data_IF_086689226071
#
_entry.id   IF_086689226071
#
_cell.length_a   1.000
_cell.length_b   1.000
_cell.length_c   1.000
_cell.angle_alpha   90.00
_cell.angle_beta   90.00
_cell.angle_gamma   90.00
#
_symmetry.space_group_name_H-M   'P 1'
#
loop_
_entity.id
_entity.type
_entity.pdbx_description
1 polymer ?
#
# COMPACT_ATOMS: atom_id res chain seq x y z
N UNK A 1 5.05 57.62 -36.00
CA UNK A 1 5.83 57.24 -35.87
C UNK A 1 6.16 56.42 -34.67
N UNK A 2 6.17 55.08 -34.85
CA UNK A 2 5.96 54.00 -33.77
C UNK A 2 5.42 52.74 -33.38
N UNK A 3 5.20 52.28 -34.75
CA UNK A 3 4.37 50.80 -35.21
C UNK A 3 5.34 49.39 -35.69
N UNK A 4 6.63 49.99 -35.48
CA UNK A 4 7.70 49.12 -36.33
C UNK A 4 8.20 47.84 -34.44
N UNK A 5 7.88 48.44 -33.45
CA UNK A 5 8.30 47.47 -32.42
C UNK A 5 7.63 45.58 -32.15
N UNK A 6 6.25 45.70 -32.77
CA UNK A 6 5.64 44.70 -32.41
C UNK A 6 5.87 43.81 -33.13
N UNK A 7 7.19 43.08 -33.93
CA UNK A 7 7.57 41.83 -33.90
C UNK A 7 8.85 40.97 -33.78
N UNK A 8 8.70 41.34 -32.08
CA UNK A 8 9.57 40.69 -31.24
C UNK A 8 9.16 39.64 -30.41
N UNK A 9 7.94 39.25 -30.57
CA UNK A 9 7.23 38.54 -29.87
C UNK A 9 6.96 37.22 -30.06
N UNK A 10 6.96 37.20 -31.54
CA UNK A 10 6.81 35.87 -32.44
C UNK A 10 7.61 34.47 -32.04
N UNK A 11 8.47 34.84 -31.13
CA UNK A 11 9.29 33.61 -30.63
C UNK A 11 8.94 32.80 -29.71
N UNK A 12 8.54 34.20 -28.60
CA UNK A 12 8.09 33.80 -27.18
C UNK A 12 6.64 33.56 -27.57
N UNK A 13 5.61 33.59 -28.48
CA UNK A 13 4.30 33.17 -29.05
C UNK A 13 4.84 31.43 -29.42
N UNK A 14 6.17 31.04 -30.43
CA UNK A 14 6.13 30.25 -30.85
C UNK A 14 7.05 28.84 -29.41
N UNK A 15 7.38 29.55 -28.38
CA UNK A 15 8.01 29.03 -26.98
C UNK A 15 6.87 28.36 -26.40
N UNK A 16 6.01 29.43 -26.27
CA UNK A 16 4.61 28.93 -25.73
C UNK A 16 3.58 27.91 -25.84
N UNK A 17 3.19 27.86 -27.17
CA UNK A 17 2.67 26.93 -27.82
C UNK A 17 3.27 25.49 -27.83
N UNK A 18 4.80 25.33 -28.12
CA UNK A 18 6.13 23.87 -27.68
C UNK A 18 5.46 23.89 -26.10
N UNK A 19 5.61 24.72 -25.48
CA UNK A 19 5.40 24.12 -23.80
C UNK A 19 3.98 23.68 -23.65
N UNK A 20 2.80 24.60 -24.06
CA UNK A 20 2.05 24.11 -23.91
C UNK A 20 1.30 22.47 -24.42
N UNK A 21 1.81 22.26 -25.70
CA UNK A 21 2.12 20.62 -26.15
C UNK A 21 3.07 19.91 -24.95
N UNK A 22 3.60 20.54 -24.38
CA UNK A 22 4.88 19.24 -23.77
C UNK A 22 4.17 19.64 -22.07
N UNK A 23 3.47 20.54 -22.14
CA UNK A 23 2.95 20.34 -20.25
C UNK A 23 1.89 19.70 -20.12
N UNK A 24 1.13 19.32 -20.96
CA UNK A 24 0.24 17.33 -20.51
C UNK A 24 1.58 16.68 -19.53
N UNK A 25 2.21 16.11 -20.85
CA UNK A 25 2.92 15.20 -20.63
C UNK A 25 4.01 14.95 -19.66
N UNK A 26 4.43 16.56 -19.41
CA UNK A 26 5.22 16.53 -18.26
C UNK A 26 4.05 16.15 -16.50
N UNK A 27 3.24 17.07 -17.12
CA UNK A 27 1.89 16.47 -15.57
C UNK A 27 1.77 15.44 -15.60
N UNK A 28 1.54 14.78 -16.32
CA UNK A 28 1.43 13.03 -16.72
C UNK A 28 2.46 12.30 -16.17
N UNK A 29 3.58 12.72 -16.53
CA UNK A 29 4.47 11.87 -15.57
C UNK A 29 4.89 12.34 -14.27
N UNK A 30 4.39 13.57 -13.62
CA UNK A 30 4.28 13.68 -12.39
C UNK A 30 3.81 13.10 -11.71
N UNK A 31 2.14 13.02 -12.39
CA UNK A 31 0.90 12.43 -11.69
C UNK A 31 1.05 11.01 -11.51
N UNK A 32 2.05 10.25 -12.20
CA UNK A 32 2.63 9.21 -12.25
C UNK A 32 3.69 8.69 -10.84
N UNK A 33 4.32 9.41 -10.92
CA UNK A 33 5.65 9.41 -10.12
C UNK A 33 4.94 9.53 -8.78
N UNK A 34 3.74 10.42 -8.75
CA UNK A 34 3.20 10.72 -7.21
C UNK A 34 2.62 9.50 -6.98
N UNK A 35 1.79 9.00 -7.62
CA UNK A 35 0.77 8.25 -7.41
C UNK A 35 1.96 6.40 -7.25
N UNK A 36 2.56 6.21 -8.03
CA UNK A 36 3.94 5.36 -7.94
C UNK A 36 4.81 5.13 -6.05
N UNK A 37 4.80 6.47 -5.92
CA UNK A 37 5.36 6.53 -4.81
C UNK A 37 4.31 6.15 -3.13
N UNK A 38 2.96 6.86 -4.11
CA UNK A 38 1.67 6.43 -3.28
C UNK A 38 1.43 4.95 -2.90
N UNK A 39 1.62 4.17 -4.21
CA UNK A 39 1.07 2.90 -4.01
C UNK A 39 2.19 2.08 -3.14
N UNK A 40 3.21 2.68 -3.18
CA UNK A 40 4.83 1.40 -2.79
C UNK A 40 4.27 2.23 -1.39
N UNK A 41 4.08 3.34 -1.03
CA UNK A 41 3.85 3.45 0.96
C UNK A 41 2.91 2.30 1.36
N UNK A 42 1.59 2.62 0.48
CA UNK A 42 0.64 1.01 1.31
C UNK A 42 1.10 0.04 1.22
N UNK A 43 2.35 -0.36 0.07
CA UNK A 43 2.76 -1.54 -0.36
C UNK A 43 4.03 -1.73 0.99
N UNK A 44 4.13 -0.89 1.85
CA UNK A 44 5.08 -0.66 3.02
C UNK A 44 4.25 -0.87 3.98
N UNK A 45 3.38 -0.23 4.45
CA UNK A 45 2.60 -0.30 5.59
C UNK A 45 1.63 -1.75 5.85
N UNK A 46 1.48 -2.53 4.67
CA UNK A 46 1.19 -3.62 4.76
C UNK A 46 2.05 -4.90 4.75
N UNK A 47 3.44 -5.06 4.40
CA UNK A 47 4.45 -5.30 5.18
C UNK A 47 4.95 -4.99 6.57
N UNK A 48 4.81 -3.86 6.92
CA UNK A 48 4.79 -4.01 8.27
C UNK A 48 3.82 -4.20 9.05
N UNK A 49 2.74 -4.18 8.76
CA UNK A 49 1.30 -4.63 9.77
C UNK A 49 1.80 -6.39 9.68
N UNK A 50 2.06 -7.05 8.76
CA UNK A 50 2.60 -8.64 8.81
C UNK A 50 3.65 -8.75 9.58
N UNK A 51 5.09 -8.22 9.81
CA UNK A 51 5.78 -7.76 10.45
C UNK A 51 5.67 -8.01 12.15
N UNK A 52 4.67 -6.99 12.21
CA UNK A 52 4.39 -6.69 14.10
C UNK A 52 3.15 -7.97 14.18
N UNK A 53 2.33 -7.87 13.23
CA UNK A 53 1.56 -9.42 13.59
C UNK A 53 1.87 -10.54 13.68
N UNK A 54 3.03 -10.71 13.18
CA UNK A 54 3.76 -11.88 13.39
C UNK A 54 4.71 -12.13 14.24
N UNK A 55 5.20 -10.95 15.05
CA UNK A 55 5.96 -10.93 16.01
C UNK A 55 4.81 -10.96 17.17
N UNK A 56 3.54 -10.33 17.53
CA UNK A 56 2.59 -10.47 18.32
C UNK A 56 2.10 -11.71 18.72
N UNK A 57 2.10 -12.30 17.33
CA UNK A 57 2.11 -13.93 17.27
C UNK A 57 2.77 -14.74 17.76
N UNK A 58 4.06 -14.47 17.62
CA UNK A 58 5.11 -15.26 18.00
C UNK A 58 5.30 -15.15 19.52
N UNK A 59 5.01 -14.21 20.11
CA UNK A 59 4.72 -14.15 21.73
C UNK A 59 3.37 -14.46 22.49
N UNK A 60 2.61 -15.24 21.49
CA UNK A 60 1.06 -15.23 21.87
C UNK A 60 0.03 -14.15 23.12
N UNK A 61 0.28 -13.13 22.16
CA UNK A 61 -0.37 -11.65 22.87
C UNK A 61 -1.69 -12.18 23.83
N UNK A 62 -2.74 -13.01 22.90
CA UNK A 62 -3.98 -13.41 23.35
C UNK A 62 -4.33 -14.41 21.86
N UNK A 63 -5.89 -13.96 22.12
CA UNK A 63 -6.55 -14.34 20.94
C UNK A 63 -6.62 -13.65 19.70
N UNK A 64 -6.99 -14.03 18.62
CA UNK A 64 -7.28 -13.29 17.20
C UNK A 64 -7.81 -12.34 17.36
N UNK A 65 -8.33 -11.68 18.06
CA UNK A 65 -9.16 -10.30 17.82
C UNK A 65 -7.81 -9.20 18.78
N UNK A 66 -7.05 -9.50 19.65
CA UNK A 66 -5.88 -9.13 20.14
C UNK A 66 -4.91 -8.76 19.01
N UNK A 67 -4.73 -10.15 18.75
CA UNK A 67 -3.23 -9.99 17.46
C UNK A 67 -3.76 -9.34 16.24
N UNK A 68 -4.94 -9.23 15.62
CA UNK A 68 -5.59 -8.59 14.93
C UNK A 68 -5.57 -7.08 15.16
N UNK A 69 -5.99 -6.47 16.13
CA UNK A 69 -5.55 -5.21 16.61
C UNK A 69 -4.81 -4.24 16.37
N UNK A 70 -3.74 -5.20 17.36
CA UNK A 70 -1.94 -4.87 17.34
C UNK A 70 -1.27 -4.95 15.49
N UNK A 71 -1.77 -5.79 15.01
CA UNK A 71 -1.89 -5.77 13.34
C UNK A 71 -2.38 -4.86 12.68
N UNK A 72 -3.73 -4.10 12.73
CA UNK A 72 -4.58 -3.23 12.07
C UNK A 72 -3.73 -1.62 12.75
N UNK A 73 -3.35 -1.40 14.22
CA UNK A 73 -3.30 -0.38 14.67
C UNK A 73 -1.76 -0.06 14.15
N UNK A 74 -0.98 -0.78 13.64
CA UNK A 74 0.38 -0.62 13.10
C UNK A 74 0.59 -0.27 11.54
N UNK A 75 -0.80 0.11 11.00
CA UNK A 75 -1.32 0.20 10.11
C UNK A 75 -2.02 1.80 9.28
N UNK A 76 -1.75 2.22 8.71
CA UNK A 76 -2.03 3.49 8.57
C UNK A 76 -2.81 3.96 7.21
N UNK A 77 -3.39 2.49 6.92
CA UNK A 77 -3.86 1.95 5.77
C UNK A 77 -5.62 2.80 6.00
N UNK A 78 -6.16 3.26 4.98
CA UNK A 78 -7.51 3.76 5.18
C UNK A 78 -8.53 3.18 4.12
N UNK A 79 -7.71 1.89 3.46
CA UNK A 79 -8.28 1.08 2.72
C UNK A 79 -8.81 -0.57 3.70
N UNK A 80 -9.66 -1.30 3.23
CA UNK A 80 -10.16 -2.26 4.11
C UNK A 80 -8.77 -3.21 3.99
N UNK A 81 -8.09 -3.48 4.89
CA UNK A 81 -7.34 -4.09 4.92
C UNK A 81 -7.77 -6.00 5.55
N UNK A 82 -7.28 -7.01 5.50
CA UNK A 82 -7.71 -8.39 5.73
C UNK A 82 -6.84 -8.90 6.45
N UNK A 83 -6.77 -9.40 7.58
CA UNK A 83 -5.51 -10.13 8.56
C UNK A 83 -5.86 -11.94 8.88
N UNK A 84 -4.95 -12.43 8.08
CA UNK A 84 -5.36 -13.88 9.23
C UNK A 84 -3.95 -14.61 9.22
N UNK A 85 -4.42 -15.69 10.38
CA UNK A 85 -3.32 -16.07 11.26
C UNK A 85 -3.21 -17.59 10.82
N UNK A 86 -2.13 -18.01 10.57
CA UNK A 86 -2.06 -19.58 10.51
C UNK A 86 -1.46 -20.52 11.32
N UNK A 87 -1.25 -21.74 12.04
CA UNK A 87 -0.60 -22.17 12.65
C UNK A 87 -0.32 -23.45 11.99
N UNK A 88 0.53 -22.85 10.65
CA UNK A 88 1.05 -24.41 10.02
C UNK A 88 1.30 -25.50 10.28
N UNK A 89 1.84 -25.93 11.34
CA UNK A 89 2.29 -27.10 11.71
C UNK A 89 2.28 -28.12 13.16
N UNK A 90 0.48 -26.96 13.87
CA UNK A 90 0.26 -27.05 14.92
C UNK A 90 0.57 -26.04 16.08
N UNK A 91 -0.22 -26.10 16.97
CA UNK A 91 -0.29 -24.78 18.37
C UNK A 91 0.59 -25.24 19.07
N UNK A 92 1.99 -26.23 19.40
CA UNK A 92 2.70 -26.23 19.74
C UNK A 92 3.92 -24.96 19.93
N UNK A 93 4.68 -25.38 21.28
CA UNK A 93 5.65 -24.27 21.09
C UNK A 93 6.42 -24.83 20.05
N UNK A 94 7.72 -23.85 19.66
CA UNK A 94 8.25 -24.31 18.32
C UNK A 94 7.66 -24.78 17.23
N UNK A 95 6.42 -24.70 17.04
CA UNK A 95 5.76 -24.41 15.82
C UNK A 95 5.88 -23.32 14.51
N UNK A 96 5.83 -23.56 13.25
CA UNK A 96 5.46 -22.24 12.54
C UNK A 96 4.19 -21.62 12.11
N UNK A 97 3.82 -20.81 12.34
CA UNK A 97 2.96 -19.88 11.99
C UNK A 97 2.95 -19.24 10.82
N UNK A 98 2.26 -18.45 10.14
CA UNK A 98 2.14 -17.21 9.10
C UNK A 98 0.78 -16.38 9.67
N UNK A 99 1.56 -14.87 9.32
CA UNK A 99 0.43 -13.83 9.20
C UNK A 99 0.42 -13.62 7.77
N UNK A 100 -0.86 -13.64 6.84
CA UNK A 100 -1.16 -12.85 5.61
C UNK A 100 -1.99 -11.43 5.69
N UNK A 101 -1.44 -10.35 5.32
CA UNK A 101 -2.12 -9.26 5.21
C UNK A 101 -2.27 -9.15 3.77
N UNK A 102 -3.51 -8.44 3.73
CA UNK A 102 -4.13 -8.36 2.08
C UNK A 102 -4.69 -6.89 2.33
N UNK A 103 -4.41 -5.95 1.56
CA UNK A 103 -4.92 -4.79 1.45
C UNK A 103 -5.54 -4.50 0.08
N UNK A 104 -6.80 -3.73 -0.23
CA UNK A 104 -7.32 -3.53 -1.00
C UNK A 104 -6.64 -1.99 -2.18
N UNK A 105 -5.41 -1.74 -2.97
CA UNK A 105 -4.49 0.05 -3.07
C UNK A 105 -5.94 0.14 -3.77
N UNK A 106 -5.44 2.08 -3.18
CA UNK A 106 -6.15 2.77 -3.46
C UNK A 106 -5.41 4.29 -3.72
N UNK A 107 -5.98 4.50 -5.31
CA UNK A 107 -5.29 6.04 -5.67
C UNK A 107 -5.60 6.83 -5.30
N UNK A 108 -4.20 8.14 -4.64
CA UNK A 108 -4.51 9.10 -4.18
C UNK A 108 -5.26 10.13 -5.19
N UNK A 109 -5.08 10.08 -7.14
CA UNK A 109 -5.80 10.63 -7.45
C UNK A 109 -6.93 10.74 -8.70
N UNK A 110 -7.56 9.03 -7.70
CA UNK A 110 -8.64 8.90 -8.34
C UNK A 110 -9.42 9.33 -9.85
N UNK A 111 -8.54 9.35 -10.39
CA UNK A 111 -8.19 8.72 -12.08
C UNK A 111 -8.31 7.42 -12.10
N UNK A 112 -9.46 7.29 -12.84
CA UNK A 112 -9.96 5.76 -13.24
C UNK A 112 -8.74 5.04 -14.30
N UNK A 113 -8.06 5.63 -14.93
CA UNK A 113 -6.88 4.91 -15.72
C UNK A 113 -6.19 4.29 -14.76
N UNK A 114 -5.92 5.06 -13.99
CA UNK A 114 -5.31 4.92 -13.13
C UNK A 114 -5.36 3.41 -12.19
N UNK A 115 -6.29 3.18 -12.12
CA UNK A 115 -7.05 2.50 -11.08
C UNK A 115 -7.00 0.62 -11.78
N UNK A 116 -7.09 1.16 -13.44
CA UNK A 116 -6.78 -0.14 -14.21
C UNK A 116 -5.14 -0.65 -13.91
N UNK A 117 -4.59 0.28 -13.93
CA UNK A 117 -3.21 -0.25 -14.08
C UNK A 117 -2.66 -0.77 -12.47
N UNK A 118 -3.35 -0.44 -11.44
CA UNK A 118 -3.32 -0.73 -9.77
C UNK A 118 -3.29 -2.33 -10.10
N UNK A 119 -2.86 -2.91 -8.87
CA UNK A 119 -2.58 -4.56 -8.39
C UNK A 119 -3.53 -4.28 -7.78
N UNK A 120 -4.88 -5.90 -8.24
CA UNK A 120 -6.03 -5.92 -7.45
C UNK A 120 -5.96 -6.07 -5.91
N UNK A 121 -4.63 -6.15 -5.57
CA UNK A 121 -4.40 -6.28 -3.70
C UNK A 121 -3.07 -6.54 -3.72
N UNK A 122 -2.96 -6.07 -2.40
CA UNK A 122 -1.08 -6.32 -2.05
C UNK A 122 -1.42 -6.83 -0.88
N UNK A 123 -0.41 -7.53 -1.24
CA UNK A 123 -0.59 -8.81 -0.08
C UNK A 123 1.03 -9.55 0.49
N UNK A 124 1.10 -9.68 1.60
CA UNK A 124 2.43 -9.63 2.55
C UNK A 124 2.17 -10.83 3.40
N UNK A 125 3.14 -11.91 3.12
CA UNK A 125 3.47 -12.92 4.25
C UNK A 125 4.33 -13.35 4.91
N UNK A 126 4.51 -13.28 6.22
CA UNK A 126 5.12 -13.38 7.43
C UNK A 126 5.08 -14.69 7.97
N UNK A 127 5.93 -15.76 7.86
CA UNK A 127 6.27 -16.64 9.02
C UNK A 127 7.31 -16.44 9.89
N UNK A 128 6.61 -17.54 11.21
CA UNK A 128 6.90 -17.13 12.56
C UNK A 128 7.01 -18.12 13.32
N UNK A 129 8.36 -18.18 14.05
CA UNK A 129 8.08 -19.63 15.21
C UNK A 129 7.17 -18.80 16.86
N UNK A 130 6.72 -19.93 16.78
CA UNK A 130 5.96 -19.78 18.11
C UNK A 130 6.91 -20.21 19.46
N UNK A 131 7.06 -19.14 20.21
CA UNK A 131 7.59 -19.16 21.36
C UNK A 131 6.59 -19.93 22.62
N UNK A 132 5.11 -19.46 22.34
CA UNK A 132 4.30 -19.92 23.29
C UNK A 132 3.22 -20.93 22.90
N UNK A 133 2.43 -21.89 22.86
CA UNK A 133 1.46 -22.89 22.41
C UNK A 133 0.66 -21.58 21.73
N UNK A 134 0.19 -21.94 20.85
CA UNK A 134 -1.14 -20.85 20.17
C UNK A 134 -2.38 -21.20 20.96
N UNK A 135 -3.01 -20.27 21.25
CA UNK A 135 -4.53 -20.69 21.73
C UNK A 135 -5.75 -20.10 21.07
N UNK A 136 -6.68 -20.65 20.66
CA UNK A 136 -7.85 -20.63 20.05
C UNK A 136 -7.76 -19.49 18.76
N UNK A 137 -6.57 -19.74 18.01
CA UNK A 137 -6.60 -18.46 16.63
C UNK A 137 -7.36 -19.85 15.51
N UNK A 138 -8.85 -18.73 15.15
CA UNK A 138 -9.21 -19.05 13.91
C UNK A 138 -8.72 -19.07 12.83
N UNK A 139 -7.98 -20.42 11.85
CA UNK A 139 -7.24 -19.96 10.65
C UNK A 139 -7.89 -20.05 10.18
N UNK A 140 -9.08 -19.68 9.65
CA UNK A 140 -9.69 -20.20 8.39
C UNK A 140 -10.55 -18.52 8.02
N UNK A 141 -10.22 -17.55 9.15
CA UNK A 141 -10.69 -16.46 8.80
C UNK A 141 -10.34 -15.14 8.63
N UNK A 142 -10.03 -14.54 6.84
CA UNK A 142 -9.67 -13.38 6.62
C UNK A 142 -10.57 -12.50 7.29
N UNK A 143 -9.62 -11.78 8.31
CA UNK A 143 -11.04 -11.19 9.13
C UNK A 143 -10.69 -9.46 8.88
N UNK A 144 -11.53 -8.45 8.28
CA UNK A 144 -11.24 -6.98 8.32
C UNK A 144 -10.90 -6.15 9.83
N UNK A 145 -9.76 -5.29 9.08
CA UNK A 145 -9.34 -3.95 10.03
C UNK A 145 -10.49 -3.10 10.38
#
# INVERSE_FOLDING_TARGET
MGWITKLRNRDEGAQLVEFALLAPLLILLVLGIVEFGWLFSQNNDVRHGAREGARAAAVNLGNNSVLRTATCDSMDLTSPVQVMFTDGAGSAQGSYGTVTVTATPSSLSGLGMIEAILPASLTSTVEFRLEQPSADWDTDALTSC
#
